data_IF_266371682212
#
_entry.id   IF_266371682212
#
_cell.length_a   1.000
_cell.length_b   1.000
_cell.length_c   1.000
_cell.angle_alpha   90.00
_cell.angle_beta   90.00
_cell.angle_gamma   90.00
#
_symmetry.space_group_name_H-M   'P 1'
#
loop_
_entity.id
_entity.type
_entity.pdbx_description
1 polymer ?
#
# COMPACT_ATOMS: atom_id res chain seq x y z
N UNK A 1 8.23 15.05 -24.35
CA UNK A 1 8.74 15.32 -23.26
C UNK A 1 10.28 14.68 -23.31
N UNK A 2 11.29 15.18 -22.59
CA UNK A 2 12.33 14.73 -22.30
C UNK A 2 12.47 13.33 -21.43
N UNK A 3 13.75 12.35 -21.64
CA UNK A 3 13.95 11.37 -20.59
C UNK A 3 14.12 12.10 -19.49
N UNK A 4 14.23 12.86 -18.91
CA UNK A 4 15.23 13.34 -18.03
C UNK A 4 14.29 14.41 -16.93
N UNK A 5 13.15 14.95 -17.80
CA UNK A 5 11.89 15.31 -16.98
C UNK A 5 11.27 14.19 -16.51
N UNK A 6 10.95 13.27 -17.44
CA UNK A 6 10.04 12.09 -16.81
C UNK A 6 10.85 11.42 -15.61
N UNK A 7 11.96 11.59 -15.72
CA UNK A 7 12.96 10.82 -14.40
C UNK A 7 12.46 11.55 -13.24
N UNK A 8 12.46 12.84 -13.59
CA UNK A 8 12.49 13.73 -12.04
C UNK A 8 11.25 13.52 -12.03
N UNK A 9 10.39 13.65 -12.81
CA UNK A 9 8.61 13.86 -12.25
C UNK A 9 8.47 12.45 -11.34
N UNK A 10 8.82 11.28 -11.98
CA UNK A 10 8.71 10.22 -11.11
C UNK A 10 8.88 10.16 -9.31
N UNK A 11 10.55 10.27 -9.22
CA UNK A 11 11.16 10.97 -8.19
C UNK A 11 10.36 11.83 -7.06
N UNK A 12 10.07 12.99 -7.66
CA UNK A 12 9.21 13.85 -7.21
C UNK A 12 7.74 13.56 -6.50
N UNK A 13 7.14 12.74 -7.82
CA UNK A 13 6.24 11.53 -7.11
C UNK A 13 6.09 10.79 -6.07
N UNK A 14 7.36 9.94 -6.58
CA UNK A 14 7.17 8.55 -5.08
C UNK A 14 7.93 9.62 -3.96
N UNK A 15 8.25 10.66 -4.29
CA UNK A 15 8.89 11.37 -2.39
C UNK A 15 7.64 11.64 -2.20
N UNK A 16 6.39 12.56 -2.97
CA UNK A 16 5.36 12.98 -2.41
C UNK A 16 4.43 11.94 -1.77
N UNK A 17 4.42 10.79 -2.60
CA UNK A 17 3.49 9.44 -1.69
C UNK A 17 4.09 9.17 -0.16
N UNK A 18 5.28 8.92 -0.51
CA UNK A 18 6.37 8.80 0.74
C UNK A 18 6.07 9.34 2.07
N UNK A 19 5.72 10.72 1.89
CA UNK A 19 5.84 11.74 2.47
C UNK A 19 4.20 11.75 3.12
N UNK A 20 2.94 11.69 2.35
CA UNK A 20 2.23 11.75 2.57
C UNK A 20 1.56 10.49 3.77
N UNK A 21 1.96 9.24 3.15
CA UNK A 21 1.98 7.83 3.88
C UNK A 21 2.52 8.06 5.38
N UNK A 22 3.51 8.52 5.72
CA UNK A 22 4.15 8.63 7.03
C UNK A 22 3.02 9.84 7.54
N UNK A 23 2.55 11.00 6.95
CA UNK A 23 1.95 12.14 7.41
C UNK A 23 0.30 11.12 7.91
N UNK A 24 0.07 10.04 7.30
CA UNK A 24 -1.08 9.33 7.49
C UNK A 24 -1.18 8.09 8.25
N UNK A 25 0.32 7.64 8.44
CA UNK A 25 0.36 6.68 9.99
C UNK A 25 0.54 7.51 11.01
N UNK A 26 1.48 9.04 10.84
CA UNK A 26 1.08 9.75 12.33
C UNK A 26 -0.25 10.18 12.83
N UNK A 27 -1.39 10.43 11.95
CA UNK A 27 -2.49 10.21 12.12
C UNK A 27 -3.65 9.33 12.67
N UNK A 28 -2.87 8.21 11.97
CA UNK A 28 -3.93 6.63 12.61
C UNK A 28 -3.26 5.63 13.09
N UNK A 29 -1.87 5.69 12.86
CA UNK A 29 -1.53 4.47 13.06
C UNK A 29 -1.61 3.47 12.11
N UNK A 30 -1.75 3.60 10.97
CA UNK A 30 -1.82 2.21 9.84
C UNK A 30 -1.13 3.19 8.85
N UNK A 31 -0.98 1.82 7.88
CA UNK A 31 0.27 1.90 6.85
C UNK A 31 -0.94 0.66 5.83
N UNK A 32 -1.15 0.86 4.51
CA UNK A 32 -0.92 -0.26 3.36
C UNK A 32 -0.25 -1.29 3.01
N UNK A 33 -0.75 -2.68 3.78
CA UNK A 33 0.00 -3.42 2.75
C UNK A 33 0.14 -3.72 1.72
N UNK A 34 1.97 -3.45 1.28
CA UNK A 34 1.90 -3.37 0.02
C UNK A 34 1.20 -4.60 -1.43
N UNK A 35 1.24 -5.78 -0.18
CA UNK A 35 0.68 -7.31 -1.23
C UNK A 35 -0.69 -7.11 -1.47
N UNK A 36 -1.91 -6.57 -0.68
CA UNK A 36 -2.95 -6.66 -0.68
C UNK A 36 -4.09 -5.25 -0.55
N UNK A 37 -3.06 -4.24 -0.79
CA UNK A 37 -3.51 -2.94 0.16
C UNK A 37 -4.56 -2.82 0.95
N UNK A 38 -4.97 -3.64 2.15
CA UNK A 38 -5.07 -3.62 2.96
C UNK A 38 -4.79 -2.82 4.45
N UNK A 39 -5.41 -1.64 4.67
CA UNK A 39 -4.85 -0.66 5.60
C UNK A 39 -4.48 -1.55 7.13
N UNK A 40 -3.22 -2.33 7.42
CA UNK A 40 -3.16 -2.39 9.03
C UNK A 40 -2.83 -1.39 10.09
N UNK A 41 -3.04 -1.45 11.20
CA UNK A 41 -2.55 -0.81 12.27
C UNK A 41 -0.91 -1.51 12.22
N UNK A 42 -0.03 -0.36 12.91
CA UNK A 42 1.22 -0.85 12.96
C UNK A 42 1.82 0.14 14.19
N UNK A 43 2.84 -0.20 14.73
CA UNK A 43 3.73 0.34 15.99
C UNK A 43 4.34 1.19 15.67
N UNK A 44 5.14 1.03 14.11
CA UNK A 44 6.43 1.88 13.50
C UNK A 44 6.21 1.26 12.02
N UNK A 45 6.65 2.32 11.28
CA UNK A 45 6.81 2.15 9.53
C UNK A 45 7.58 1.08 9.08
N UNK A 46 8.43 0.64 10.12
CA UNK A 46 9.83 -0.77 9.60
C UNK A 46 9.10 -1.96 9.30
N UNK A 47 8.06 -2.39 10.04
CA UNK A 47 7.39 -3.68 10.02
C UNK A 47 5.98 -3.57 10.00
N UNK A 48 5.63 -4.44 9.19
CA UNK A 48 4.04 -4.57 8.74
C UNK A 48 3.86 -6.14 9.75
N UNK A 49 2.95 -5.71 10.54
CA UNK A 49 2.68 -7.12 11.85
C UNK A 49 1.79 -8.28 10.77
N UNK A 50 1.95 -9.49 11.40
CA UNK A 50 1.14 -9.98 10.91
C UNK A 50 -0.36 -9.70 11.00
N UNK A 51 -1.18 -9.55 8.98
CA UNK A 51 -2.53 -9.70 9.15
C UNK A 51 -3.10 -10.45 8.43
N UNK A 52 -2.67 -11.75 7.97
CA UNK A 52 -3.06 -13.04 7.75
C UNK A 52 -3.12 -12.11 6.23
N UNK A 53 -2.32 -12.04 5.26
CA UNK A 53 -2.39 -11.52 4.02
C UNK A 53 -2.72 -12.52 2.81
N UNK A 54 -1.94 -13.42 3.16
CA UNK A 54 -2.36 -14.87 2.02
C UNK A 54 -3.81 -15.16 2.30
N UNK A 55 -4.61 -15.59 3.79
CA UNK A 55 -6.04 -15.50 3.85
C UNK A 55 -6.28 -14.71 3.15
N UNK A 56 -6.84 -13.26 3.20
CA UNK A 56 -7.44 -12.18 2.87
C UNK A 56 -6.91 -12.32 1.19
N UNK A 57 -6.06 -12.55 0.42
CA UNK A 57 -6.11 -12.87 -0.86
C UNK A 57 -6.90 -14.01 -1.35
N UNK A 58 -6.54 -14.69 -0.72
CA UNK A 58 -7.46 -16.32 -0.76
C UNK A 58 -9.23 -16.23 -0.81
N UNK A 59 -9.23 -15.44 0.14
CA UNK A 59 -10.42 -14.98 -0.10
C UNK A 59 -10.98 -14.07 -0.67
N UNK A 60 -10.48 -12.98 -1.02
CA UNK A 60 -10.47 -12.14 -2.38
C UNK A 60 -10.86 -12.95 -3.34
N UNK A 61 -10.16 -13.67 -4.02
CA UNK A 61 -10.31 -14.24 -4.88
C UNK A 61 -11.08 -15.55 -4.95
N UNK A 62 -11.35 -15.97 -4.04
CA UNK A 62 -13.04 -16.94 -3.83
C UNK A 62 -14.22 -16.03 -4.18
N UNK A 63 -14.69 -15.14 -3.79
CA UNK A 63 -15.69 -13.91 -3.62
C UNK A 63 -15.46 -13.57 -5.54
N UNK A 64 -14.22 -13.29 -5.73
CA UNK A 64 -14.18 -12.65 -7.48
C UNK A 64 -14.77 -13.87 -8.39
N UNK A 65 -14.25 -15.35 -7.97
CA UNK A 65 -14.81 -16.58 -8.66
C UNK A 65 -16.05 -16.72 -8.12
N UNK A 66 -16.80 -16.66 -7.66
CA UNK A 66 -18.33 -16.55 -7.10
C UNK A 66 -18.93 -15.51 -7.97
N UNK A 67 -18.58 -14.00 -8.21
CA UNK A 67 -19.34 -13.10 -8.42
C UNK A 67 -18.99 -13.07 -10.26
N UNK A 68 -18.09 -14.17 -10.83
CA UNK A 68 -18.03 -14.39 -12.07
C UNK A 68 -18.72 -15.62 -12.61
N UNK A 69 -19.70 -16.24 -12.03
CA UNK A 69 -20.84 -17.52 -11.65
C UNK A 69 -21.92 -17.20 -11.88
#
# INVERSE_FOLDING_TARGET
MSVVADRILARLHEQALIENEERDWYRTGRIPCSDCGTLVATKTLETLPEHRCADRQKARRERLAKEQQ
#
